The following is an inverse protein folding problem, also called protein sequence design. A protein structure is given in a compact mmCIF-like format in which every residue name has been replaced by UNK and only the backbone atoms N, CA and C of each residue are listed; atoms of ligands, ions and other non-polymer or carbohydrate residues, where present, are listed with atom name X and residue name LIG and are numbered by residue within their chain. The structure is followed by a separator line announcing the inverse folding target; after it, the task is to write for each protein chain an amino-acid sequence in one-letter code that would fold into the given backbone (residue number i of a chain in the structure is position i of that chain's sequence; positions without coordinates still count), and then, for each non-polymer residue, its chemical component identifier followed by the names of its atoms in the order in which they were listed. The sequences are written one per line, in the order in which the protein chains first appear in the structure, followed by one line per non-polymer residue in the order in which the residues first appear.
data_IF_587023265070
#
_entry.id   IF_587023265070
#
_cell.length_a   1.000
_cell.length_b   1.000
_cell.length_c   1.000
_cell.angle_alpha   90.00
_cell.angle_beta   90.00
_cell.angle_gamma   90.00
#
_symmetry.space_group_name_H-M   'P 1'
#
loop_
_entity.id
_entity.type
_entity.pdbx_description
1 polymer ?
#
# COMPACT_ATOMS: atom_id res chain seq x y z
N UNK A 1 -14.23 15.68 -1.24
CA UNK A 1 -15.48 14.77 -1.91
C UNK A 1 -14.94 14.16 -3.13
N UNK A 2 -15.72 13.56 -3.82
CA UNK A 2 -15.53 12.94 -5.58
C UNK A 2 -16.54 14.43 -6.39
N UNK A 3 -15.87 14.75 -7.71
CA UNK A 3 -16.88 15.20 -8.24
C UNK A 3 -17.38 14.58 -9.08
N UNK A 4 -18.14 15.01 -10.10
CA UNK A 4 -19.11 14.05 -11.08
C UNK A 4 -18.70 13.03 -11.97
N UNK A 5 -17.38 13.83 -11.98
CA UNK A 5 -16.51 13.25 -13.15
C UNK A 5 -15.91 12.24 -12.84
N UNK A 6 -14.88 12.32 -11.30
CA UNK A 6 -14.14 11.03 -10.18
C UNK A 6 -15.52 10.03 -10.18
N UNK A 7 -17.25 10.29 -9.76
CA UNK A 7 -17.95 8.81 -9.85
C UNK A 7 -18.45 8.36 -11.23
N UNK A 8 -18.32 8.83 -12.66
CA UNK A 8 -18.23 8.15 -13.79
C UNK A 8 -16.89 7.36 -13.95
N UNK A 9 -16.16 7.96 -13.33
CA UNK A 9 -14.91 6.78 -13.55
C UNK A 9 -14.75 5.80 -12.91
N UNK A 10 -15.71 5.64 -11.31
CA UNK A 10 -16.08 4.66 -10.46
C UNK A 10 -16.41 3.53 -11.43
N UNK A 11 -17.66 4.18 -12.33
CA UNK A 11 -18.95 3.41 -13.35
C UNK A 11 -17.81 2.75 -13.50
N UNK A 12 -16.98 3.44 -14.62
CA UNK A 12 -16.12 2.69 -15.98
C UNK A 12 -15.27 1.49 -15.45
N UNK A 13 -13.95 1.99 -13.99
CA UNK A 13 -13.73 0.66 -13.17
C UNK A 13 -14.18 -0.13 -13.11
N UNK A 14 -15.50 -0.66 -12.42
CA UNK A 14 -16.31 -1.60 -11.95
C UNK A 14 -16.32 -2.32 -13.35
N UNK A 15 -17.07 -2.12 -14.30
CA UNK A 15 -17.27 -3.11 -15.57
C UNK A 15 -16.13 -3.58 -16.05
N UNK A 16 -14.59 -2.59 -15.58
CA UNK A 16 -13.44 -3.08 -16.29
C UNK A 16 -12.84 -4.08 -15.63
N UNK A 17 -13.00 -3.64 -13.69
CA UNK A 17 -12.34 -4.75 -12.49
C UNK A 17 -13.71 -5.13 -12.17
N UNK A 18 -14.16 -6.16 -12.11
CA UNK A 18 -15.10 -6.63 -11.43
C UNK A 18 -14.65 -7.61 -10.21
N UNK A 19 -13.37 -7.45 -9.59
CA UNK A 19 -12.95 -8.23 -8.77
C UNK A 19 -12.86 -7.17 -6.87
N UNK A 20 -12.18 -6.06 -7.10
CA UNK A 20 -12.52 -5.28 -6.03
C UNK A 20 -13.89 -4.45 -6.03
N UNK A 21 -13.77 -4.36 -4.61
CA UNK A 21 -15.13 -3.76 -4.27
C UNK A 21 -15.49 -2.30 -4.56
N UNK A 22 -16.68 -1.62 -4.64
CA UNK A 22 -16.93 -0.79 -5.06
C UNK A 22 -16.10 0.41 -4.30
N UNK A 23 -16.52 0.14 -2.46
CA UNK A 23 -15.06 0.78 -2.14
C UNK A 23 -13.78 0.69 -2.59
N UNK A 24 -13.13 0.12 -3.25
CA UNK A 24 -11.49 0.11 -3.54
C UNK A 24 -11.99 0.68 -4.91
N UNK A 25 -12.83 0.81 -5.53
CA UNK A 25 -12.87 1.44 -6.80
C UNK A 25 -12.82 3.02 -6.77
N UNK A 26 -13.40 3.37 -5.61
CA UNK A 26 -13.28 5.11 -5.27
C UNK A 26 -12.47 5.25 -4.71
N UNK A 27 -11.48 4.27 -4.11
CA UNK A 27 -10.27 5.02 -3.81
C UNK A 27 -9.31 5.08 -4.88
N UNK A 28 -9.52 3.89 -5.50
CA UNK A 28 -8.20 4.02 -6.76
C UNK A 28 -9.05 5.33 -8.22
N UNK A 29 -9.97 5.66 -7.99
CA UNK A 29 -10.48 6.93 -8.97
C UNK A 29 -9.81 7.81 -8.27
N UNK A 30 -9.99 8.25 -7.29
CA UNK A 30 -9.09 8.96 -6.40
C UNK A 30 -7.94 9.09 -6.70
N UNK A 31 -7.16 8.68 -6.25
CA UNK A 31 -5.85 8.45 -6.55
C UNK A 31 -5.27 8.43 -7.88
N UNK A 32 -5.58 8.33 -8.87
CA UNK A 32 -5.55 8.47 -10.08
C UNK A 32 -5.94 10.03 -10.52
N UNK A 33 -7.20 10.45 -10.43
CA UNK A 33 -7.86 12.05 -10.45
C UNK A 33 -6.75 13.06 -9.65
N UNK A 34 -6.25 12.46 -9.14
CA UNK A 34 -5.11 13.78 -8.12
C UNK A 34 -4.02 12.86 -8.20
N UNK A 35 -3.17 12.20 -9.07
CA UNK A 35 -2.09 11.59 -9.23
C UNK A 35 -1.19 11.28 -7.85
N UNK A 36 -2.18 10.32 -7.16
CA UNK A 36 -1.77 10.22 -5.80
C UNK A 36 -1.18 8.91 -5.67
N UNK A 37 -0.58 8.33 -4.36
CA UNK A 37 -0.40 6.60 -4.40
C UNK A 37 -1.40 6.06 -3.34
N UNK A 38 -1.87 4.80 -4.34
CA UNK A 38 -2.45 4.09 -3.91
C UNK A 38 -2.31 3.05 -2.68
N UNK A 39 -2.65 3.20 -1.25
CA UNK A 39 -2.15 2.02 -0.43
C UNK A 39 -3.13 1.15 -0.02
N UNK A 40 -2.64 -0.03 -0.76
CA UNK A 40 -3.47 -1.16 -0.38
C UNK A 40 -3.07 -2.79 -0.49
N UNK A 41 -3.50 -3.57 0.73
CA UNK A 41 -2.81 -4.98 0.23
C UNK A 41 -3.80 -5.42 -0.11
N UNK A 42 -4.31 -5.19 -0.74
CA UNK A 42 -5.93 -6.40 -1.66
C UNK A 42 -4.96 -6.54 -3.08
N UNK A 43 -4.96 -7.59 -3.81
CA UNK A 43 -4.29 -8.13 -4.75
C UNK A 43 -4.57 -7.37 -6.22
N UNK A 44 -6.24 -7.55 -6.00
CA UNK A 44 -6.92 -7.27 -6.97
C UNK A 44 -6.89 -5.90 -7.16
N UNK A 45 -6.87 -5.04 -6.58
CA UNK A 45 -6.82 -3.67 -6.40
C UNK A 45 -5.43 -3.25 -6.77
N UNK A 46 -4.80 -3.99 -6.13
CA UNK A 46 -3.32 -3.86 -6.71
C UNK A 46 -3.04 -3.86 -7.83
N UNK A 47 -3.76 -4.86 -8.36
CA UNK A 47 -3.30 -4.76 -10.25
C UNK A 47 -4.64 -4.37 -10.95
N UNK A 48 -5.59 -3.95 -10.62
CA UNK A 48 -6.01 -2.41 -10.78
C UNK A 48 -5.37 -1.29 -11.20
N UNK A 49 -4.81 -1.12 -10.24
CA UNK A 49 -4.33 0.46 -10.05
C UNK A 49 -2.92 0.24 -10.64
N UNK A 50 -2.03 -0.77 -11.02
CA UNK A 50 -1.01 -1.06 -11.93
C UNK A 50 -1.27 -0.95 -13.51
N UNK A 51 -2.77 -1.28 -13.74
CA UNK A 51 -2.85 -1.34 -15.39
C UNK A 51 -3.66 -0.21 -15.31
N UNK A 52 -3.86 0.80 -14.65
CA UNK A 52 -4.45 1.90 -14.66
C UNK A 52 -3.61 2.94 -14.43
N UNK A 53 -2.37 2.56 -14.52
CA UNK A 53 -0.85 3.55 -14.36
C UNK A 53 -0.93 4.45 -12.60
N UNK A 54 -1.65 4.09 -11.97
CA UNK A 54 -1.47 4.76 -10.57
C UNK A 54 -0.42 3.87 -10.23
N UNK A 55 0.17 5.07 -8.93
CA UNK A 55 1.67 4.12 -8.14
C UNK A 55 0.66 3.87 -6.87
N UNK A 56 0.99 2.21 -6.88
CA UNK A 56 0.39 1.33 -5.66
C UNK A 56 1.23 1.04 -4.58
N UNK A 57 1.28 1.06 -3.43
CA UNK A 57 2.10 0.31 -2.23
C UNK A 57 1.98 -0.39 -1.34
N UNK A 58 1.93 -0.98 -0.08
CA UNK A 58 1.48 -1.73 0.77
C UNK A 58 2.24 -0.92 1.64
N UNK A 59 1.81 -1.45 3.03
CA UNK A 59 2.22 -1.69 4.54
C UNK A 59 3.72 -1.60 4.57
N UNK A 60 4.27 -2.51 3.67
CA UNK A 60 5.71 -2.52 3.83
C UNK A 60 6.42 -1.27 3.53
N UNK A 61 6.24 -0.99 2.24
CA UNK A 61 6.57 0.75 1.83
C UNK A 61 6.58 1.83 2.66
N UNK A 62 5.05 2.03 3.36
CA UNK A 62 5.06 2.43 4.60
C UNK A 62 6.35 2.41 5.85
N UNK A 63 6.81 1.40 6.08
CA UNK A 63 7.42 1.40 6.82
C UNK A 63 8.76 1.89 6.48
N UNK A 64 9.13 1.61 4.94
CA UNK A 64 10.40 1.83 4.57
C UNK A 64 10.26 3.83 4.54
N UNK A 65 9.19 4.18 4.47
CA UNK A 65 9.38 5.60 3.88
C UNK A 65 9.02 5.90 5.53
N UNK A 66 8.84 5.74 6.21
CA UNK A 66 8.95 6.25 7.67
C UNK A 66 10.35 6.00 8.42
N UNK A 67 11.12 5.04 7.89
CA UNK A 67 12.67 4.75 8.08
C UNK A 67 13.06 6.08 7.61
N UNK A 68 13.31 6.23 6.21
CA UNK A 68 13.82 6.79 4.55
C UNK A 68 13.77 8.46 5.41
N UNK A 69 12.55 8.84 6.05
CA UNK A 69 11.94 10.06 6.37
C UNK A 69 12.06 10.29 7.90
N UNK A 70 12.77 9.99 8.39
CA UNK A 70 13.46 9.11 10.16
C UNK A 70 12.99 9.94 11.06
N UNK A 71 11.73 9.76 10.45
CA UNK A 71 10.50 9.10 11.37
C UNK A 71 10.28 8.36 12.08
N UNK A 72 10.58 7.56 11.85
CA UNK A 72 10.46 6.39 13.38
C UNK A 72 12.07 5.55 13.16
N UNK A 73 12.87 5.18 13.62
CA UNK A 73 14.16 4.83 13.36
C UNK A 73 14.38 2.95 12.96
N UNK A 74 15.00 2.37 12.60
CA UNK A 74 15.34 1.63 11.63
C UNK A 74 14.69 0.41 13.12
N UNK A 75 15.18 0.63 14.11
CA UNK A 75 14.88 -0.61 15.21
C UNK A 75 13.18 -0.46 15.50
N UNK A 76 13.04 0.54 15.68
CA UNK A 76 11.44 1.03 16.08
C UNK A 76 10.08 -0.01 14.70
N UNK A 77 11.07 0.08 13.51
CA UNK A 77 10.25 -0.36 12.23
C UNK A 77 10.39 -1.83 12.81
N UNK A 78 11.27 -2.26 12.48
CA UNK A 78 12.16 -3.76 13.03
C UNK A 78 10.86 -4.27 13.82
N UNK A 79 10.90 -3.38 15.42
CA UNK A 79 9.76 -3.99 15.89
C UNK A 79 8.19 -4.06 15.88
N UNK A 80 7.89 -3.28 14.80
CA UNK A 80 6.90 -3.22 14.74
C UNK A 80 6.48 -4.18 13.36
N UNK A 81 7.30 -4.69 12.22
CA UNK A 81 6.81 -5.43 11.22
C UNK A 81 6.96 -6.59 12.16
N UNK A 82 8.04 -7.37 13.63
CA UNK A 82 7.55 -8.15 14.11
C UNK A 82 6.18 -8.13 14.42
N UNK A 83 5.99 -7.53 15.26
CA UNK A 83 4.54 -7.63 15.75
C UNK A 83 3.30 -7.84 15.22
N UNK A 84 3.59 -7.07 13.88
CA UNK A 84 2.35 -7.01 12.73
C UNK A 84 2.61 -8.90 12.24
N UNK A 85 3.54 -9.42 11.81
CA UNK A 85 3.95 -10.64 11.63
C UNK A 85 3.38 -11.48 12.83
N UNK A 86 3.99 -11.43 14.46
CA UNK A 86 3.03 -11.95 15.34
C UNK A 86 1.49 -12.21 15.10
N UNK A 87 0.73 -11.12 14.69
CA UNK A 87 -0.48 -10.98 14.61
C UNK A 87 -1.07 -11.46 13.50
N UNK A 88 -0.45 -11.97 12.88
CA UNK A 88 -0.91 -12.90 11.68
C UNK A 88 -0.88 -12.04 9.84
N UNK A 89 -0.19 -11.16 9.98
CA UNK A 89 -0.19 -9.90 8.99
C UNK A 89 -0.21 -10.76 7.97
N UNK A 90 -0.65 -10.58 6.84
CA UNK A 90 -0.67 -11.40 5.33
C UNK A 90 0.72 -10.85 4.79
N UNK A 91 1.40 -10.76 5.34
CA UNK A 91 3.02 -9.71 4.11
C UNK A 91 4.07 -10.87 3.94
N UNK A 92 4.28 -10.27 3.12
CA UNK A 92 5.58 -11.18 1.90
C UNK A 92 6.65 -11.65 2.89
N UNK A 93 7.00 -12.73 2.73
CA UNK A 93 7.55 -13.46 4.42
C UNK A 93 9.05 -12.77 3.85
N UNK A 94 9.84 -13.28 2.72
CA UNK A 94 10.91 -13.24 2.73
C UNK A 94 11.31 -11.27 2.38
N UNK A 95 10.41 -10.55 2.19
CA UNK A 95 10.31 -9.09 1.73
C UNK A 95 10.59 -8.52 3.59
N UNK A 96 9.57 -9.51 4.43
CA UNK A 96 10.27 -8.74 5.82
C UNK A 96 11.26 -9.15 6.52
N UNK A 97 11.83 -10.55 6.02
CA UNK A 97 13.27 -10.92 6.58
C UNK A 97 14.18 -9.52 6.29
N UNK A 98 14.52 -9.45 4.57
CA UNK A 98 14.97 -8.35 4.35
C UNK A 98 15.10 -7.07 5.13
N UNK A 99 14.18 -6.74 5.42
CA UNK A 99 13.60 -5.48 6.62
C UNK A 99 14.21 -5.54 7.79
N UNK A 100 13.92 -6.75 8.13
CA UNK A 100 14.79 -7.20 9.40
C UNK A 100 15.60 -7.15 9.53
N UNK A 101 16.55 -8.19 8.89
CA UNK A 101 18.36 -7.79 8.61
C UNK A 101 18.80 -6.45 8.35
N UNK A 102 18.15 -5.58 7.35
CA UNK A 102 18.24 -4.10 7.28
C UNK A 102 18.45 -3.35 8.28
N UNK A 103 17.26 -3.45 8.74
CA UNK A 103 16.98 -2.30 10.75
C UNK A 103 17.47 -3.04 11.57
N UNK A 104 18.06 -4.05 11.72
CA UNK A 104 17.95 -4.70 13.10
C UNK A 104 19.70 -4.62 13.32
N UNK A 105 20.40 -4.19 12.62
CA UNK A 105 21.67 -3.84 13.10
C UNK A 105 21.82 -2.91 14.12
N UNK A 106 22.31 -2.97 14.96
CA UNK A 106 22.91 -1.68 15.87
C UNK A 106 24.07 -0.99 15.37
N UNK A 107 23.51 0.12 14.99
CA UNK A 107 24.96 1.29 15.19
C UNK A 107 25.51 0.97 16.06
N UNK A 108 26.63 0.39 16.19
CA UNK A 108 27.78 0.66 17.24
C UNK A 108 28.00 1.99 18.25
#
# INVERSE_FOLDING_TARGET
ELAGDEVRLVIQLASRYPAPSRVDLFALALAKARGAVLLTGDRHLRKAAEQEKVSVHGTLWILDELVRQRIVTPQKAARALEKMRAKGSRLPRAECERRLRKWGRRDG
#
